data_IF_342364150524
#
_entry.id   IF_342364150524
#
_cell.length_a   1.000
_cell.length_b   1.000
_cell.length_c   1.000
_cell.angle_alpha   90.00
_cell.angle_beta   90.00
_cell.angle_gamma   90.00
#
_symmetry.space_group_name_H-M   'P 1'
#
loop_
_entity.id
_entity.type
_entity.pdbx_description
1 polymer ?
#
# COMPACT_ATOMS: atom_id res chain seq x y z
N UNK A 1 -2.74 34.78 23.71
CA UNK A 1 -2.07 33.43 22.89
C UNK A 1 -3.20 32.48 23.26
N UNK A 2 -3.30 32.06 21.54
CA UNK A 2 -4.11 30.85 21.32
C UNK A 2 -3.66 30.28 20.83
N UNK A 3 -3.99 28.85 21.88
CA UNK A 3 -3.54 27.66 22.16
C UNK A 3 -3.27 26.56 20.66
N UNK A 4 -2.10 26.15 20.50
CA UNK A 4 -1.66 25.63 19.78
C UNK A 4 -3.12 24.15 19.09
N UNK A 5 -2.97 24.20 17.73
CA UNK A 5 -4.38 23.10 17.45
C UNK A 5 -3.88 21.57 18.34
N UNK A 6 -4.78 21.20 18.69
CA UNK A 6 -4.48 19.89 19.17
C UNK A 6 -4.31 18.33 18.25
N UNK A 7 -4.91 18.53 16.80
CA UNK A 7 -4.85 17.58 15.98
C UNK A 7 -3.71 17.38 15.11
N UNK A 8 -3.33 16.25 15.00
CA UNK A 8 -1.70 16.07 14.29
C UNK A 8 -1.97 17.04 13.16
N UNK A 9 -0.56 16.69 12.45
CA UNK A 9 -0.41 17.08 11.20
C UNK A 9 -1.69 16.36 10.01
N UNK A 10 -1.78 17.32 9.41
CA UNK A 10 -3.16 16.60 8.32
C UNK A 10 -2.20 15.89 7.30
N UNK A 11 -1.80 14.54 7.00
CA UNK A 11 -1.45 13.59 6.28
C UNK A 11 -1.70 12.66 5.20
N UNK A 12 -1.51 12.94 4.08
CA UNK A 12 -2.07 11.76 3.18
C UNK A 12 -1.67 10.52 3.44
N UNK A 13 -1.12 10.24 4.25
CA UNK A 13 0.02 9.21 4.90
C UNK A 13 -0.69 8.28 5.76
N UNK A 14 -1.05 9.67 6.68
CA UNK A 14 -1.94 8.76 7.79
C UNK A 14 -3.64 8.64 7.00
N UNK A 15 -4.29 9.32 6.34
CA UNK A 15 -5.42 9.05 5.82
C UNK A 15 -5.35 7.70 4.66
N UNK A 16 -4.26 7.43 3.78
CA UNK A 16 -3.73 6.04 3.57
C UNK A 16 -3.98 5.16 4.70
N UNK A 17 -2.75 5.49 5.60
CA UNK A 17 -3.08 3.96 6.40
C UNK A 17 -4.25 4.02 7.05
N UNK A 18 -5.40 5.27 7.47
CA UNK A 18 -6.76 4.51 8.08
C UNK A 18 -7.37 3.56 6.80
N UNK A 19 -6.81 3.22 5.75
CA UNK A 19 -7.69 2.69 4.58
C UNK A 19 -7.06 1.21 4.83
N UNK A 20 -5.28 1.36 4.60
CA UNK A 20 -4.50 -0.10 4.35
C UNK A 20 -3.47 -0.17 5.07
N UNK A 21 -3.48 0.45 6.11
CA UNK A 21 -2.23 0.21 7.36
C UNK A 21 -2.42 -0.47 8.09
N UNK A 22 -3.82 -1.44 7.99
CA UNK A 22 -3.71 -2.82 9.16
C UNK A 22 -3.23 -3.74 8.41
N UNK A 23 -2.50 -4.55 9.02
CA UNK A 23 -1.82 -5.58 8.35
C UNK A 23 -2.29 -6.15 7.37
N UNK A 24 -3.56 -7.11 7.17
CA UNK A 24 -3.65 -7.49 6.33
C UNK A 24 -4.65 -7.28 5.26
N UNK A 25 -4.74 -5.76 5.23
CA UNK A 25 -5.13 -4.70 4.30
C UNK A 25 -3.97 -5.16 3.02
N UNK A 26 -2.29 -4.82 2.97
CA UNK A 26 -1.19 -4.53 2.38
C UNK A 26 -1.32 -6.14 1.81
N UNK A 27 -1.67 -7.28 2.48
CA UNK A 27 -1.01 -8.60 2.50
C UNK A 27 -2.35 -9.31 1.49
N UNK A 28 -3.71 -8.84 1.22
CA UNK A 28 -4.30 -8.97 0.64
C UNK A 28 -4.29 -8.10 -0.72
N UNK A 29 -4.17 -7.14 -1.22
CA UNK A 29 -3.73 -6.30 -1.95
C UNK A 29 -2.69 -7.27 -2.66
N UNK A 30 -1.43 -7.79 -2.16
CA UNK A 30 -0.35 -8.48 -2.68
C UNK A 30 -0.96 -9.69 -3.27
N UNK A 31 -1.66 -10.44 -2.51
CA UNK A 31 -2.45 -11.60 -3.35
C UNK A 31 -3.32 -11.25 -4.42
N UNK A 32 -4.29 -10.58 -4.63
CA UNK A 32 -4.76 -10.29 -5.95
C UNK A 32 -3.84 -9.74 -6.77
N UNK A 33 -2.88 -8.98 -6.79
CA UNK A 33 -1.73 -8.55 -7.60
C UNK A 33 -1.39 -9.89 -8.30
N UNK A 34 -0.89 -10.54 -7.01
CA UNK A 34 -0.43 -12.34 -7.97
C UNK A 34 -1.59 -13.24 -8.47
N UNK A 35 -2.85 -12.39 -8.51
CA UNK A 35 -3.43 -13.46 -9.66
C UNK A 35 -4.30 -14.24 -8.42
N UNK A 36 -4.46 -14.18 -7.24
CA UNK A 36 -4.91 -14.87 -6.10
C UNK A 36 -6.19 -13.89 -5.56
N UNK A 37 -6.98 -13.88 -6.12
CA UNK A 37 -8.60 -13.02 -6.09
C UNK A 37 -9.83 -14.03 -5.04
N UNK A 38 -9.61 -15.60 -4.98
CA UNK A 38 -10.81 -15.99 -4.26
C UNK A 38 -10.78 -15.88 -3.10
N UNK A 39 -11.80 -16.03 -2.04
CA UNK A 39 -11.47 -15.88 -0.24
C UNK A 39 -10.79 -16.65 0.19
N UNK A 40 -10.85 -18.51 -0.16
CA UNK A 40 -10.62 -19.22 0.37
C UNK A 40 -8.87 -19.51 0.39
N UNK A 41 -8.59 -18.73 -0.83
CA UNK A 41 -6.87 -18.55 -1.53
C UNK A 41 -6.35 -17.42 -0.53
N UNK A 42 -7.15 -15.98 -0.70
CA UNK A 42 -6.94 -14.92 0.56
C UNK A 42 -6.28 -15.52 1.69
N UNK A 43 -7.88 -16.44 2.82
CA UNK A 43 -7.61 -16.96 3.76
C UNK A 43 -6.27 -17.59 4.17
N UNK A 44 -5.77 -18.92 2.99
CA UNK A 44 -4.61 -19.55 3.34
C UNK A 44 -3.40 -18.84 2.68
N UNK A 45 -3.13 -17.77 2.34
CA UNK A 45 -2.18 -17.00 1.78
C UNK A 45 -1.46 -16.23 2.79
N UNK A 46 -2.41 -15.12 3.19
CA UNK A 46 -2.42 -14.16 4.53
C UNK A 46 -2.71 -14.89 5.41
N UNK A 47 -3.01 -15.53 5.79
CA UNK A 47 -2.97 -16.30 7.46
C UNK A 47 -3.76 -15.61 8.44
N UNK A 48 -5.19 -14.69 7.11
CA UNK A 48 -5.87 -13.85 8.61
C UNK A 48 -7.03 -14.84 8.82
N UNK A 49 -7.61 -14.65 10.07
CA UNK A 49 -9.10 -14.98 10.34
C UNK A 49 -10.06 -14.46 9.31
N UNK A 50 -11.03 -15.87 9.09
CA UNK A 50 -12.20 -15.81 8.27
C UNK A 50 -12.91 -13.87 8.32
N UNK A 51 -13.03 -13.47 9.77
CA UNK A 51 -13.98 -12.66 9.55
C UNK A 51 -13.23 -11.22 9.63
N UNK A 52 -12.06 -11.15 10.13
CA UNK A 52 -11.35 -10.45 9.60
C UNK A 52 -10.94 -9.94 8.44
N UNK A 53 -10.77 -10.85 7.80
CA UNK A 53 -10.52 -10.78 6.37
C UNK A 53 -11.77 -10.38 5.53
N UNK A 54 -12.80 -10.68 5.70
CA UNK A 54 -13.97 -10.52 5.35
C UNK A 54 -14.00 -9.07 5.28
N UNK A 55 -13.59 -8.52 6.74
CA UNK A 55 -13.58 -7.20 7.33
C UNK A 55 -13.07 -6.13 6.39
N UNK A 56 -12.20 -6.49 5.92
CA UNK A 56 -10.56 -6.14 5.37
C UNK A 56 -11.28 -6.07 3.87
N UNK A 57 -11.85 -7.21 3.39
CA UNK A 57 -12.00 -7.06 1.89
C UNK A 57 -13.35 -6.18 1.76
N UNK A 58 -14.70 -6.00 2.97
CA UNK A 58 -15.56 -5.08 2.30
C UNK A 58 -14.86 -3.81 2.48
N UNK A 59 -13.69 -3.33 3.62
CA UNK A 59 -13.25 -1.93 3.57
C UNK A 59 -12.70 -1.44 2.16
N UNK A 60 -11.95 -2.63 1.54
CA UNK A 60 -11.36 -2.40 0.37
C UNK A 60 -12.07 -2.28 -1.21
N UNK A 61 -13.17 -2.93 -0.73
CA UNK A 61 -14.01 -2.43 -1.69
C UNK A 61 -15.11 -1.28 -1.68
N UNK A 62 -15.64 -1.24 -0.68
CA UNK A 62 -16.31 0.07 -0.58
C UNK A 62 -15.32 0.93 -0.58
N UNK A 63 -14.15 1.36 -0.55
CA UNK A 63 -12.89 1.93 -0.62
C UNK A 63 -12.71 2.21 -2.26
N UNK A 64 -13.09 1.58 -2.90
CA UNK A 64 -13.07 1.20 -4.51
C UNK A 64 -11.29 0.85 -4.85
N UNK A 65 -10.74 0.27 -3.68
CA UNK A 65 -9.70 -0.08 -4.40
C UNK A 65 -9.63 -2.03 -4.85
N UNK A 66 -10.43 -2.28 -3.92
CA UNK A 66 -10.73 -3.73 -5.09
C UNK A 66 -12.30 -4.13 -5.36
N UNK A 67 -12.70 -4.37 -6.50
CA UNK A 67 -13.81 -5.14 -6.89
C UNK A 67 -14.10 -6.65 -7.06
N UNK A 68 -15.26 -6.56 -6.40
CA UNK A 68 -15.68 -8.30 -6.42
C UNK A 68 -16.16 -8.69 -7.87
N UNK A 69 -15.97 -9.44 -8.52
CA UNK A 69 -16.38 -10.17 -9.85
C UNK A 69 -16.65 -11.42 -9.98
N UNK A 70 -17.91 -11.65 -10.47
CA UNK A 70 -18.59 -12.88 -10.37
C UNK A 70 -17.90 -13.69 -11.60
N UNK A 71 -17.57 -14.68 -11.12
CA UNK A 71 -16.39 -15.93 -12.06
C UNK A 71 -17.17 -17.31 -12.51
N UNK A 72 -18.50 -17.52 -11.85
CA UNK A 72 -19.76 -18.75 -11.51
C UNK A 72 -20.92 -18.07 -11.43
N UNK A 73 -21.99 -18.15 -12.43
CA UNK A 73 -23.10 -18.29 -12.12
C UNK A 73 -24.04 -18.94 -11.12
N UNK A 74 -23.30 -20.58 -11.01
CA UNK A 74 -24.18 -21.51 -10.65
C UNK A 74 -23.25 -22.30 -10.68
N UNK A 75 -22.81 -23.17 -8.89
CA UNK A 75 -23.13 -21.92 -8.08
C UNK A 75 -22.62 -20.39 -8.27
N UNK A 76 -23.18 -19.09 -7.56
CA UNK A 76 -23.03 -17.54 -7.82
C UNK A 76 -21.58 -17.59 -6.89
N UNK A 77 -20.11 -17.49 -7.63
CA UNK A 77 -19.05 -17.35 -6.72
C UNK A 77 -18.14 -15.91 -7.55
N UNK A 78 -17.28 -15.52 -6.10
CA UNK A 78 -17.39 -14.32 -6.46
C UNK A 78 -15.70 -14.65 -5.83
N UNK A 79 -14.61 -13.49 -7.18
CA UNK A 79 -13.36 -13.35 -6.90
C UNK A 79 -13.10 -11.76 -6.48
N UNK A 80 -12.23 -11.48 -6.40
CA UNK A 80 -11.58 -9.84 -5.94
C UNK A 80 -10.70 -9.07 -6.63
N UNK A 81 -10.89 -8.40 -7.43
CA UNK A 81 -9.61 -8.06 -8.38
C UNK A 81 -9.16 -6.35 -7.67
N UNK A 82 -7.63 -6.38 -8.19
CA UNK A 82 -7.59 -4.57 -7.84
C UNK A 82 -8.39 -3.85 -9.05
N UNK A 83 -8.73 -2.87 -8.44
CA UNK A 83 -9.50 -1.70 -9.31
C UNK A 83 -7.97 -0.78 -9.81
N UNK A 84 -7.97 -0.07 -10.87
CA UNK A 84 -6.88 0.88 -10.99
C UNK A 84 -6.34 1.63 -9.60
N UNK A 85 -6.86 2.29 -9.05
CA UNK A 85 -6.53 2.70 -7.67
C UNK A 85 -6.34 1.57 -7.05
N UNK A 86 -6.41 0.17 -7.10
CA UNK A 86 -6.07 -0.83 -5.79
C UNK A 86 -4.17 -1.19 -6.34
N UNK A 87 -4.17 -0.96 -8.33
CA UNK A 87 -3.02 -1.21 -9.05
C UNK A 87 -1.84 0.22 -8.43
N UNK A 88 -2.12 1.42 -8.08
CA UNK A 88 -1.37 2.47 -8.27
C UNK A 88 -0.68 2.06 -6.74
N UNK A 89 -1.24 1.11 -6.01
CA UNK A 89 -0.68 1.48 -4.66
C UNK A 89 0.63 -0.32 -4.88
N UNK A 90 0.16 -0.61 -5.79
CA UNK A 90 1.64 -1.92 -5.66
C UNK A 90 2.73 -1.34 -5.81
N UNK A 91 3.27 -0.18 -6.50
CA UNK A 91 4.87 0.47 -6.25
C UNK A 91 4.97 0.53 -4.21
N UNK A 92 3.65 1.16 -3.62
CA UNK A 92 4.03 0.71 -2.05
C UNK A 92 4.61 -0.42 -1.90
N UNK A 93 4.01 -1.53 -2.00
CA UNK A 93 3.98 -3.06 -1.88
C UNK A 93 5.52 -3.08 -1.94
N UNK A 94 5.93 -3.06 -3.46
CA UNK A 94 7.26 -3.56 -3.82
C UNK A 94 8.59 -2.82 -3.34
N UNK A 95 8.57 -1.09 -2.92
CA UNK A 95 9.34 -0.94 -1.76
C UNK A 95 9.21 -1.45 -0.58
N UNK A 96 8.38 -1.37 -0.08
CA UNK A 96 7.78 -1.95 1.67
C UNK A 96 8.90 -3.31 1.59
N UNK A 97 8.23 -4.21 0.38
CA UNK A 97 9.07 -5.18 0.39
C UNK A 97 10.99 -5.48 0.02
N UNK A 98 11.23 -4.67 -0.55
CA UNK A 98 12.92 -4.30 -0.86
C UNK A 98 13.40 -3.81 0.62
N UNK A 99 12.62 -2.62 1.29
CA UNK A 99 13.11 -2.73 2.26
C UNK A 99 12.90 -3.69 3.42
N UNK A 100 11.92 -4.36 3.60
CA UNK A 100 11.84 -5.82 4.59
C UNK A 100 13.21 -6.87 3.93
N UNK A 101 13.66 -7.14 3.11
CA UNK A 101 14.33 -7.49 2.20
C UNK A 101 15.43 -7.41 2.82
N UNK A 102 15.96 -6.34 2.43
CA UNK A 102 17.51 -5.62 3.03
C UNK A 102 17.46 -5.29 4.74
N UNK A 103 16.71 -5.17 5.19
CA UNK A 103 16.84 -5.09 6.84
C UNK A 103 16.30 -6.19 7.66
N UNK A 104 15.39 -6.92 7.36
CA UNK A 104 15.03 -8.11 8.28
C UNK A 104 15.02 -9.27 7.80
N UNK A 105 15.98 -9.59 6.82
CA UNK A 105 16.38 -10.69 6.26
C UNK A 105 18.10 -10.38 5.75
N UNK A 106 18.68 -10.71 7.17
CA UNK A 106 20.41 -10.68 6.88
C UNK A 106 20.75 -11.94 6.26
N UNK A 107 20.30 -13.21 6.41
CA UNK A 107 20.91 -14.02 5.25
C UNK A 107 21.14 -14.48 3.94
N UNK A 108 19.94 -13.15 3.41
CA UNK A 108 19.85 -13.17 2.12
C UNK A 108 18.17 -14.23 1.42
N UNK A 109 17.89 -14.43 2.19
CA UNK A 109 16.71 -15.67 2.34
C UNK A 109 15.65 -14.96 2.32
N UNK A 110 15.61 -14.49 0.48
CA UNK A 110 14.63 -13.31 0.01
C UNK A 110 13.19 -14.16 -0.28
N UNK A 111 11.67 -14.45 0.68
CA UNK A 111 11.13 -15.15 0.33
C UNK A 111 10.30 -14.79 -1.10
N UNK A 112 10.49 -13.87 -1.59
CA UNK A 112 10.09 -13.75 -3.39
C UNK A 112 11.28 -12.40 -3.95
N UNK A 113 11.48 -13.21 -5.09
CA UNK A 113 12.27 -11.94 -6.48
C UNK A 113 10.94 -12.36 -7.44
N UNK A 114 11.73 -10.58 -7.72
CA UNK A 114 10.63 -10.41 -9.36
C UNK A 114 11.94 -10.28 -10.55
N UNK A 115 11.63 -10.75 -11.12
CA UNK A 115 12.26 -10.28 -12.65
C UNK A 115 11.92 -9.10 -13.50
N UNK A 116 12.54 -8.51 -13.65
CA UNK A 116 11.93 -7.20 -14.72
C UNK A 116 11.97 -7.42 -16.04
N UNK A 117 11.30 -7.22 -17.06
CA UNK A 117 11.15 -7.46 -18.09
C UNK A 117 12.33 -7.24 -19.25
N UNK A 118 13.10 -6.75 -18.84
CA UNK A 118 14.70 -6.93 -19.35
C UNK A 118 15.26 -8.06 -18.69
N UNK A 119 15.03 -8.79 -18.08
CA UNK A 119 15.49 -10.15 -17.40
C UNK A 119 16.59 -9.94 -16.21
N UNK A 120 16.90 -8.95 -16.08
CA UNK A 120 17.30 -9.13 -14.40
C UNK A 120 16.32 -8.83 -13.19
N UNK A 121 17.27 -8.72 -11.91
CA UNK A 121 16.34 -9.05 -10.78
C UNK A 121 15.42 -7.41 -10.83
N UNK A 122 14.45 -7.16 -10.59
CA UNK A 122 13.63 -5.96 -10.55
C UNK A 122 14.34 -5.43 -9.21
N UNK A 123 14.36 -4.23 -9.07
CA UNK A 123 14.46 -3.64 -7.85
C UNK A 123 13.99 -2.32 -7.73
N UNK A 124 12.47 -2.12 -6.93
CA UNK A 124 12.04 -0.52 -6.64
C UNK A 124 12.69 0.99 -6.61
N UNK A 125 13.24 1.58 -7.59
CA UNK A 125 13.14 2.84 -7.35
C UNK A 125 12.64 4.34 -7.57
N UNK A 126 12.66 5.24 -7.03
CA UNK A 126 11.46 6.25 -6.90
C UNK A 126 12.37 7.11 -7.60
N UNK A 127 11.51 7.59 -8.66
CA UNK A 127 12.20 8.55 -9.45
C UNK A 127 11.08 10.06 -9.48
N UNK A 128 11.95 11.03 -9.66
CA UNK A 128 11.18 12.20 -10.06
C UNK A 128 10.99 12.21 -11.39
N UNK A 129 9.08 12.48 -11.87
CA UNK A 129 8.82 12.14 -12.54
C UNK A 129 9.39 13.42 -13.75
N UNK A 130 9.89 14.39 -13.54
CA UNK A 130 10.11 16.04 -14.14
C UNK A 130 11.61 15.80 -14.69
N UNK A 131 12.28 15.42 -13.72
CA UNK A 131 14.02 14.61 -14.66
C UNK A 131 14.38 13.54 -14.99
N UNK A 132 13.27 12.63 -14.05
CA UNK A 132 13.91 11.39 -14.28
C UNK A 132 15.01 10.70 -13.76
N UNK A 133 15.66 12.17 -12.50
CA UNK A 133 16.55 11.18 -11.17
C UNK A 133 15.82 10.37 -10.53
N UNK A 134 16.76 9.58 -9.66
CA UNK A 134 16.55 8.98 -8.33
C UNK A 134 16.18 10.11 -7.11
N UNK A 135 14.77 10.23 -6.27
CA UNK A 135 14.32 11.14 -5.64
C UNK A 135 15.08 10.91 -4.30
N UNK A 136 16.53 11.30 -3.96
CA UNK A 136 17.30 10.92 -2.59
C UNK A 136 16.57 11.76 -1.06
N UNK A 137 17.12 11.47 -0.40
CA UNK A 137 15.97 12.53 0.65
C UNK A 137 16.37 13.76 0.94
N UNK A 138 18.11 13.79 0.58
CA UNK A 138 18.45 15.49 1.06
C UNK A 138 18.59 16.03 -0.08
N UNK A 139 18.02 15.60 -1.51
CA UNK A 139 17.39 16.38 -2.94
C UNK A 139 16.07 17.25 -2.41
N UNK A 140 15.25 16.77 -1.31
CA UNK A 140 13.59 16.75 -1.46
C UNK A 140 13.20 17.55 -0.54
N UNK A 141 13.10 18.76 -1.17
CA UNK A 141 12.54 19.99 0.15
C UNK A 141 11.06 20.18 0.29
N UNK A 142 10.49 19.71 1.48
CA UNK A 142 9.23 19.59 2.22
C UNK A 142 8.63 21.05 2.15
N UNK A 143 7.29 21.08 1.61
CA UNK A 143 6.34 22.46 1.25
C UNK A 143 5.34 21.90 1.84
N UNK A 144 5.03 22.42 3.38
CA UNK A 144 3.67 22.53 3.61
C UNK A 144 2.51 23.25 3.18
N UNK A 145 1.39 22.95 2.59
CA UNK A 145 -0.10 23.61 2.19
C UNK A 145 -0.89 24.03 3.07
N UNK A 146 -1.20 23.18 4.21
CA UNK A 146 -1.78 23.50 4.78
C UNK A 146 -1.45 24.60 5.95
N UNK A 147 -2.87 25.84 5.70
CA UNK A 147 -2.42 26.86 6.33
C UNK A 147 -2.37 26.51 7.74
N UNK A 148 -1.57 27.64 8.47
CA UNK A 148 -0.95 26.81 9.63
C UNK A 148 0.09 25.98 10.44
N UNK A 149 0.17 25.38 9.00
CA UNK A 149 1.44 24.32 9.31
C UNK A 149 2.78 24.42 8.39
N UNK A 150 4.27 24.33 9.10
CA UNK A 150 5.39 24.16 8.96
C UNK A 150 5.78 22.93 9.22
N UNK A 151 6.95 23.15 8.08
CA UNK A 151 7.62 21.27 8.21
C UNK A 151 8.05 20.70 9.68
N UNK A 152 8.45 22.15 10.44
CA UNK A 152 8.44 21.61 12.12
C UNK A 152 7.32 21.69 13.51
N UNK A 153 5.67 21.79 12.42
CA UNK A 153 4.64 21.91 13.47
C UNK A 153 3.69 22.88 13.19
N UNK A 154 2.72 23.35 13.70
CA UNK A 154 1.84 23.90 13.55
C UNK A 154 2.23 25.31 14.19
N UNK A 155 1.63 25.93 12.93
CA UNK A 155 2.67 27.75 13.29
C UNK A 155 1.78 27.72 14.62
N UNK A 156 2.53 28.26 15.25
CA UNK A 156 1.77 29.31 16.80
C UNK A 156 1.03 30.40 16.41
N UNK A 157 -0.26 30.47 16.45
CA UNK A 157 -1.34 31.56 16.38
C UNK A 157 -1.28 32.60 17.19
#
# INVERSE_FOLDING_TARGET
MAAAPKDPRPCSIADALALVGEKYSLLVLREVCLGNGRFDQLVRNTGAPRDVLATRLRRLVDAGILAKHLYSERPQRFEYRPTRAGLELEPVLLTLKDWGDRHLRPDGDLPMVLDHGCGDTFVPVVTCRACGGEARHEELTPRPQTPGWTVSGPTAA
#
